data_IF_832049187339
#
_entry.id   IF_832049187339
#
_cell.length_a   1.000
_cell.length_b   1.000
_cell.length_c   1.000
_cell.angle_alpha   90.00
_cell.angle_beta   90.00
_cell.angle_gamma   90.00
#
_symmetry.space_group_name_H-M   'P 1'
#
loop_
_entity.id
_entity.type
_entity.pdbx_description
1 polymer ?
#
# COMPACT_ATOMS: atom_id res chain seq x y z
N UNK A 1 10.25 10.58 12.99
CA UNK A 1 8.98 9.75 12.03
C UNK A 1 9.41 11.04 10.79
N UNK A 2 9.45 10.93 9.51
CA UNK A 2 9.72 11.65 8.17
C UNK A 2 8.36 12.70 7.74
N UNK A 3 8.81 14.09 7.47
CA UNK A 3 8.00 14.97 7.74
C UNK A 3 6.98 14.60 6.90
N UNK A 4 7.23 13.84 5.88
CA UNK A 4 6.25 13.46 4.78
C UNK A 4 5.34 12.39 5.73
N UNK A 5 5.57 11.33 6.62
CA UNK A 5 5.10 10.83 6.87
C UNK A 5 3.63 11.32 8.04
N UNK A 6 4.53 12.53 8.36
CA UNK A 6 3.86 12.95 9.62
C UNK A 6 2.35 13.85 8.96
N UNK A 7 2.96 14.15 7.46
CA UNK A 7 1.70 14.95 6.94
C UNK A 7 0.84 13.75 6.24
N UNK A 8 1.01 12.11 5.61
CA UNK A 8 -0.20 10.92 5.40
C UNK A 8 -0.83 10.86 7.19
N UNK A 9 -0.51 11.30 8.23
CA UNK A 9 -0.89 11.03 9.70
C UNK A 9 -2.38 12.00 9.63
N UNK A 10 -1.99 13.25 9.05
CA UNK A 10 -3.13 14.48 8.78
C UNK A 10 -4.16 14.44 7.81
N UNK A 11 -4.01 13.22 6.84
CA UNK A 11 -4.46 13.10 5.73
C UNK A 11 -6.14 12.81 5.77
N UNK A 12 -6.65 13.70 4.94
CA UNK A 12 -8.18 13.31 5.40
C UNK A 12 -8.80 12.21 4.75
N UNK A 13 -8.04 11.79 3.60
CA UNK A 13 -8.93 10.66 3.02
C UNK A 13 -8.28 9.24 3.13
N UNK A 14 -8.60 8.36 3.88
CA UNK A 14 -8.44 6.89 4.61
C UNK A 14 -7.43 5.96 2.78
N UNK A 15 -8.05 6.59 1.87
CA UNK A 15 -7.78 5.80 0.91
C UNK A 15 -5.97 6.29 0.23
N UNK A 16 -6.24 7.66 0.74
CA UNK A 16 -5.04 8.34 -0.45
C UNK A 16 -3.88 7.78 0.51
N UNK A 17 -4.06 8.07 2.09
CA UNK A 17 -3.38 7.76 3.34
C UNK A 17 -2.62 6.25 2.79
N UNK A 18 -3.48 5.18 2.73
CA UNK A 18 -2.99 3.56 2.80
C UNK A 18 -2.60 3.20 1.28
N UNK A 19 -2.91 3.88 0.34
CA UNK A 19 -2.36 4.41 -0.93
C UNK A 19 -0.88 4.66 -0.82
N UNK A 20 -1.16 5.55 -0.11
CA UNK A 20 0.84 6.01 -0.20
C UNK A 20 1.70 5.48 0.38
N UNK A 21 1.04 5.22 2.20
CA UNK A 21 2.03 3.82 3.32
C UNK A 21 2.16 2.05 2.18
N UNK A 22 0.99 2.29 1.56
CA UNK A 22 1.28 0.71 0.79
C UNK A 22 2.67 1.14 -0.23
N UNK A 23 2.74 1.76 -1.38
CA UNK A 23 3.89 2.40 -2.07
C UNK A 23 4.51 2.24 -1.24
N UNK A 24 5.31 2.91 -0.03
CA UNK A 24 5.91 3.16 0.90
C UNK A 24 7.02 2.18 1.15
N UNK A 25 6.08 1.28 1.81
CA UNK A 25 6.89 0.30 3.02
C UNK A 25 6.53 -1.21 1.75
N UNK A 26 6.12 -1.18 0.38
CA UNK A 26 6.05 -2.29 -0.25
C UNK A 26 7.14 -2.31 -1.81
N UNK A 27 7.21 -0.91 -2.04
CA UNK A 27 8.20 -0.32 -3.00
C UNK A 27 7.52 -0.79 -4.17
N UNK A 28 5.93 -1.19 -4.21
CA UNK A 28 4.74 -1.71 -5.20
C UNK A 28 5.31 -0.57 -6.05
N UNK A 29 5.05 -0.92 -7.58
CA UNK A 29 4.79 -0.37 -8.25
C UNK A 29 3.18 0.37 -7.82
N UNK A 30 2.72 1.82 -8.76
CA UNK A 30 1.57 1.95 -8.68
C UNK A 30 0.07 1.32 -9.29
N UNK A 31 0.86 0.77 -10.39
CA UNK A 31 -0.09 0.12 -11.29
C UNK A 31 -0.52 -1.17 -10.09
N UNK A 32 0.23 -1.66 -9.48
CA UNK A 32 -0.25 -3.18 -8.61
C UNK A 32 -0.67 -3.24 -7.45
N UNK A 33 -0.57 -1.75 -6.51
CA UNK A 33 -1.05 -1.40 -5.59
C UNK A 33 -2.72 -0.73 -6.01
N UNK A 34 -2.98 -0.36 -7.29
CA UNK A 34 -4.24 -0.07 -7.22
C UNK A 34 -4.98 -1.16 -8.04
N UNK A 35 -4.43 -2.34 -8.43
CA UNK A 35 -5.13 -3.40 -9.50
C UNK A 35 -5.04 -4.46 -8.14
N UNK A 36 -4.72 -4.30 -6.96
CA UNK A 36 -4.33 -5.56 -5.96
C UNK A 36 -5.84 -5.99 -5.44
N UNK A 37 -6.11 -7.06 -5.01
CA UNK A 37 -6.99 -7.88 -5.04
C UNK A 37 -7.01 -8.66 -3.69
N UNK A 38 -7.87 -8.84 -3.15
CA UNK A 38 -7.98 -9.56 -1.61
C UNK A 38 -7.12 -11.17 -1.56
N UNK A 39 -7.58 -12.17 -2.53
CA UNK A 39 -6.83 -13.24 -3.62
C UNK A 39 -5.64 -13.18 -3.88
N UNK A 40 -4.85 -11.99 -3.28
CA UNK A 40 -3.06 -11.62 -3.68
C UNK A 40 -2.83 -11.53 -2.36
N UNK A 41 -3.53 -11.74 -1.09
CA UNK A 41 -2.72 -11.52 0.07
C UNK A 41 -2.91 -12.60 0.95
N UNK A 42 -1.37 -13.14 1.45
CA UNK A 42 -1.47 -14.22 2.17
C UNK A 42 -1.47 -13.68 3.82
N UNK A 43 -2.95 -13.37 4.54
CA UNK A 43 -2.83 -12.36 5.99
C UNK A 43 -2.13 -13.41 6.94
N UNK A 44 -1.40 -13.96 6.80
CA UNK A 44 -0.96 -15.16 7.72
C UNK A 44 0.38 -14.72 7.70
N UNK A 45 0.83 -14.85 6.34
CA UNK A 45 2.13 -15.14 6.05
C UNK A 45 2.81 -13.75 5.99
N UNK A 46 1.67 -12.61 5.85
CA UNK A 46 1.71 -10.98 6.07
C UNK A 46 2.73 -11.24 4.42
N UNK A 47 2.29 -12.06 3.27
CA UNK A 47 2.79 -11.88 1.97
C UNK A 47 1.64 -11.54 1.38
N UNK A 48 2.35 -10.30 0.00
CA UNK A 48 1.56 -9.63 -0.98
C UNK A 48 1.77 -10.44 -2.39
N UNK A 49 1.18 -11.61 -2.75
CA UNK A 49 1.51 -11.65 -4.04
C UNK A 49 1.08 -10.74 -5.29
N UNK A 50 2.28 -10.51 -5.93
CA UNK A 50 2.06 -9.48 -7.42
C UNK A 50 1.30 -10.48 -8.50
N UNK A 51 0.31 -10.51 -8.69
CA UNK A 51 0.33 -11.22 -10.54
C UNK A 51 0.96 -10.85 -11.42
N UNK A 52 1.57 -12.17 -11.91
CA UNK A 52 2.38 -11.98 -13.09
C UNK A 52 1.55 -12.44 -14.44
N UNK A 53 0.88 -11.24 -15.18
CA UNK A 53 0.49 -11.40 -16.56
C UNK A 53 1.42 -12.70 -17.30
#
# INVERSE_FOLDING_TARGET
MGRFLQVLCGEASPLIRDFALLALYTAARKSNVLEMEWDNIDFERKIWHIPKN
#
